data_IF_520446592942
#
_entry.id   IF_520446592942
#
_cell.length_a   1.000
_cell.length_b   1.000
_cell.length_c   1.000
_cell.angle_alpha   90.00
_cell.angle_beta   90.00
_cell.angle_gamma   90.00
#
_symmetry.space_group_name_H-M   'P 1'
#
loop_
_entity.id
_entity.type
_entity.pdbx_description
1 polymer ?
#
# COMPACT_ATOMS: atom_id res chain seq x y z
N UNK A 1 24.84 -16.73 15.35
CA UNK A 1 25.02 -18.06 15.08
C UNK A 1 24.87 -18.45 13.68
N UNK A 2 25.48 -19.80 12.41
CA UNK A 2 24.54 -19.48 11.56
C UNK A 2 23.09 -19.83 11.08
N UNK A 3 22.34 -19.56 10.43
CA UNK A 3 20.80 -19.30 10.03
C UNK A 3 20.28 -21.09 10.04
N UNK A 4 19.36 -21.48 10.89
CA UNK A 4 18.20 -22.54 11.25
C UNK A 4 19.01 -23.51 9.51
N UNK A 5 18.59 -22.88 8.63
CA UNK A 5 19.38 -23.77 7.11
C UNK A 5 20.67 -23.76 6.94
N UNK A 6 21.78 -23.66 7.63
CA UNK A 6 22.85 -23.23 7.72
C UNK A 6 23.13 -24.42 8.69
N UNK A 7 22.34 -24.91 9.36
CA UNK A 7 22.88 -25.95 10.60
C UNK A 7 23.30 -24.92 11.77
N UNK A 8 22.00 -23.94 12.08
CA UNK A 8 22.73 -22.76 12.88
C UNK A 8 21.65 -24.04 14.48
N UNK A 9 21.88 -23.15 15.46
CA UNK A 9 21.32 -24.08 16.39
C UNK A 9 19.99 -23.20 17.52
N UNK A 10 18.84 -24.01 18.05
CA UNK A 10 17.82 -23.13 18.73
C UNK A 10 18.44 -22.68 20.45
N UNK A 11 18.51 -21.12 20.09
CA UNK A 11 19.01 -20.59 21.50
C UNK A 11 17.53 -20.60 22.09
N UNK A 12 17.32 -21.15 23.46
CA UNK A 12 16.05 -20.90 24.68
C UNK A 12 16.04 -19.84 25.20
N UNK A 13 15.11 -18.77 24.72
CA UNK A 13 14.93 -17.71 25.69
C UNK A 13 15.34 -17.73 27.12
N UNK A 14 14.87 -18.20 27.73
CA UNK A 14 15.22 -18.60 29.22
C UNK A 14 17.29 -19.12 29.44
N UNK A 15 17.90 -19.47 28.75
CA UNK A 15 19.27 -19.60 28.07
C UNK A 15 19.84 -18.29 27.68
N UNK A 16 19.12 -17.34 26.95
CA UNK A 16 19.98 -16.16 26.17
C UNK A 16 20.52 -15.54 27.90
N UNK A 17 21.82 -14.91 27.03
CA UNK A 17 22.69 -14.43 27.95
C UNK A 17 23.01 -12.62 27.25
N UNK A 18 22.65 -11.80 28.13
CA UNK A 18 23.34 -10.49 27.55
C UNK A 18 24.61 -10.24 27.60
N UNK A 19 25.66 -9.17 26.83
CA UNK A 19 24.91 -9.06 25.47
C UNK A 19 24.42 -10.11 24.76
N UNK A 20 23.48 -10.19 23.67
CA UNK A 20 23.10 -11.32 22.93
C UNK A 20 24.12 -11.07 21.59
N UNK A 21 24.39 -11.80 21.20
CA UNK A 21 25.14 -11.77 19.91
C UNK A 21 24.96 -11.46 18.94
N UNK A 22 25.30 -10.62 18.14
CA UNK A 22 24.61 -9.88 17.11
C UNK A 22 24.36 -10.30 15.72
N UNK A 23 25.11 -12.10 15.24
CA UNK A 23 24.75 -12.96 15.09
C UNK A 23 23.59 -13.94 14.61
N UNK A 24 22.85 -13.68 16.22
CA UNK A 24 21.58 -14.45 16.59
C UNK A 24 20.56 -14.27 15.53
N UNK A 25 19.28 -14.73 15.24
CA UNK A 25 18.25 -14.81 14.09
C UNK A 25 16.79 -15.51 15.21
N UNK A 26 15.75 -13.84 15.22
CA UNK A 26 14.86 -14.73 15.44
C UNK A 26 13.69 -15.30 14.76
N UNK A 27 13.48 -16.27 14.40
CA UNK A 27 12.67 -17.30 14.17
C UNK A 27 10.87 -17.15 14.39
N UNK A 28 10.07 -16.56 13.80
CA UNK A 28 8.68 -16.05 13.96
C UNK A 28 7.89 -16.09 12.29
N UNK A 29 6.84 -15.94 12.63
CA UNK A 29 6.06 -15.80 11.36
C UNK A 29 6.06 -13.75 11.44
N UNK A 30 6.62 -13.63 10.49
CA UNK A 30 6.14 -11.35 10.70
C UNK A 30 7.46 -10.89 11.56
N UNK A 31 8.49 -11.77 11.80
CA UNK A 31 9.65 -11.91 12.50
C UNK A 31 10.24 -10.18 11.35
N UNK A 32 10.59 -10.59 10.60
CA UNK A 32 11.49 -9.77 9.49
C UNK A 32 10.47 -8.48 8.89
N UNK A 33 9.23 -8.95 9.12
CA UNK A 33 7.91 -7.96 7.31
C UNK A 33 6.69 -8.82 8.48
N UNK A 34 5.85 -7.77 9.33
CA UNK A 34 6.39 -6.07 9.24
C UNK A 34 6.63 -5.44 11.04
N UNK A 35 6.81 -7.01 11.78
CA UNK A 35 6.27 -6.77 13.26
C UNK A 35 7.61 -6.29 14.18
N UNK A 36 8.78 -6.96 13.89
CA UNK A 36 9.95 -6.27 14.57
C UNK A 36 10.54 -5.27 14.01
N UNK A 37 10.25 -4.73 12.67
CA UNK A 37 10.17 -3.62 12.71
C UNK A 37 9.72 -2.27 13.54
N UNK A 38 7.83 -2.32 13.34
CA UNK A 38 7.16 -1.73 14.44
C UNK A 38 8.06 -1.93 15.57
N UNK A 39 8.16 -2.90 16.54
CA UNK A 39 8.31 -3.52 17.71
C UNK A 39 9.65 -1.93 17.86
N UNK A 40 11.08 -2.14 17.23
CA UNK A 40 11.88 -1.61 17.10
C UNK A 40 11.65 -0.49 17.28
N UNK A 41 11.03 0.24 16.63
CA UNK A 41 10.82 1.98 16.60
C UNK A 41 10.22 2.43 17.93
N UNK A 42 9.18 1.42 18.45
CA UNK A 42 8.31 1.52 19.55
C UNK A 42 9.56 1.66 20.87
N UNK A 43 10.29 0.05 20.67
CA UNK A 43 11.26 0.36 21.98
C UNK A 43 12.07 1.33 21.84
N UNK A 44 12.46 1.96 20.93
CA UNK A 44 13.78 3.19 20.42
C UNK A 44 12.79 4.79 21.19
N UNK A 45 11.59 4.73 20.60
CA UNK A 45 10.77 5.77 21.66
C UNK A 45 10.33 5.59 23.02
N UNK A 46 10.42 4.36 23.09
CA UNK A 46 10.02 4.31 25.24
C UNK A 46 11.45 4.36 25.41
N UNK A 47 12.76 4.50 24.94
CA UNK A 47 13.96 4.15 25.41
C UNK A 47 14.65 6.50 25.19
N UNK A 48 13.91 6.72 24.52
CA UNK A 48 14.34 8.53 24.85
C UNK A 48 13.21 8.84 25.33
N UNK A 49 11.62 8.34 25.63
CA UNK A 49 11.25 8.58 27.20
C UNK A 49 11.95 8.40 28.57
N UNK A 50 11.92 7.32 28.48
CA UNK A 50 12.68 7.05 29.94
C UNK A 50 13.85 7.49 30.13
N UNK A 51 15.12 8.02 29.44
CA UNK A 51 16.33 9.04 29.46
C UNK A 51 15.67 10.16 29.29
N UNK A 52 14.43 10.93 29.31
CA UNK A 52 13.96 11.51 29.22
C UNK A 52 14.61 12.94 28.36
N UNK A 53 14.50 12.12 26.81
CA UNK A 53 14.94 12.63 25.54
C UNK A 53 13.96 13.63 25.09
N UNK A 54 13.40 14.65 24.93
CA UNK A 54 12.36 14.91 23.99
C UNK A 54 12.35 15.06 22.31
N UNK A 55 11.68 14.79 21.83
CA UNK A 55 11.58 14.69 20.15
C UNK A 55 11.94 16.03 19.46
N UNK A 56 12.50 15.99 18.91
CA UNK A 56 13.09 17.28 18.08
C UNK A 56 12.04 17.55 16.90
N UNK A 57 11.40 16.41 16.75
CA UNK A 57 10.36 16.55 15.39
C UNK A 57 8.85 15.85 15.87
N UNK A 58 8.10 16.13 14.99
CA UNK A 58 6.61 15.27 14.81
C UNK A 58 6.99 13.71 14.30
N UNK A 59 6.40 12.77 14.95
CA UNK A 59 6.66 11.28 14.45
C UNK A 59 5.17 10.97 14.19
N UNK A 60 4.69 10.60 13.24
CA UNK A 60 3.72 10.10 12.25
C UNK A 60 4.17 8.69 11.70
N UNK A 61 3.16 7.52 12.23
CA UNK A 61 3.57 6.28 11.69
C UNK A 61 2.55 5.72 10.80
N UNK A 62 2.89 5.39 9.58
CA UNK A 62 2.09 5.06 8.84
C UNK A 62 1.89 3.96 8.27
N UNK A 63 1.17 2.61 9.06
CA UNK A 63 0.73 0.91 9.45
C UNK A 63 0.21 0.67 7.74
N UNK A 64 0.78 0.26 7.14
CA UNK A 64 -0.14 -0.55 5.68
C UNK A 64 -0.14 -2.16 6.28
N UNK A 65 -1.26 -2.61 6.64
CA UNK A 65 -1.67 -4.00 6.74
C UNK A 65 -2.63 -4.85 5.52
N UNK A 66 -2.83 -4.70 4.70
CA UNK A 66 -3.41 -5.03 3.38
C UNK A 66 -2.65 -5.12 1.88
N UNK A 67 -1.03 -5.77 2.48
CA UNK A 67 -0.83 -5.48 1.48
C UNK A 67 -1.29 -6.82 0.41
N UNK A 68 -1.66 -8.02 1.33
CA UNK A 68 -1.78 -9.54 0.91
C UNK A 68 -3.19 -10.03 1.10
N UNK A 69 -4.35 -8.91 1.44
CA UNK A 69 -5.81 -9.61 1.52
C UNK A 69 -6.77 -8.13 1.07
N UNK A 70 -6.77 -7.03 0.57
CA UNK A 70 -7.58 -6.14 0.30
C UNK A 70 -8.40 -6.17 -1.01
N UNK A 71 -8.47 -7.50 -1.86
CA UNK A 71 -9.24 -7.62 -2.96
C UNK A 71 -10.37 -8.13 -2.67
N UNK A 72 -11.06 -8.76 -1.21
CA UNK A 72 -12.37 -9.53 -1.07
C UNK A 72 -13.31 -8.73 -0.70
N UNK A 73 -12.66 -7.22 0.44
CA UNK A 73 -13.50 -6.62 1.05
C UNK A 73 -14.00 -5.45 0.51
N UNK A 74 -15.26 -4.38 0.45
CA UNK A 74 -15.11 -3.29 -0.20
C UNK A 74 -14.29 -2.22 0.36
N UNK A 75 -14.64 -0.97 0.63
CA UNK A 75 -13.74 -0.28 1.11
C UNK A 75 -14.17 0.27 2.21
N UNK A 76 -15.73 0.34 2.31
CA UNK A 76 -16.44 0.72 3.37
C UNK A 76 -16.64 -0.45 4.61
N UNK A 77 -16.71 -1.34 4.13
CA UNK A 77 -16.70 -2.63 4.80
C UNK A 77 -15.50 -3.19 5.44
N UNK A 78 -14.20 -2.46 5.01
CA UNK A 78 -12.69 -2.87 5.33
C UNK A 78 -12.46 -2.02 6.86
N UNK A 79 -13.08 -0.48 6.31
CA UNK A 79 -12.89 0.75 7.07
C UNK A 79 -13.72 0.26 8.77
N UNK A 80 -15.07 -0.07 8.61
CA UNK A 80 -15.73 -0.76 9.61
C UNK A 80 -15.66 -2.06 10.39
N UNK A 81 -14.81 -3.03 10.00
CA UNK A 81 -13.84 -3.88 10.48
C UNK A 81 -12.87 -3.31 11.62
N UNK A 82 -12.02 -2.40 10.59
CA UNK A 82 -10.60 -1.90 11.55
C UNK A 82 -11.27 -1.00 12.18
N UNK A 83 -12.14 -0.07 11.97
CA UNK A 83 -12.61 0.61 13.14
C UNK A 83 -13.47 0.33 14.25
N UNK A 84 -14.58 -0.97 13.95
CA UNK A 84 -14.52 -1.77 15.62
C UNK A 84 -13.42 -2.31 16.21
N UNK A 85 -12.56 -2.72 15.44
CA UNK A 85 -11.54 -3.69 16.57
C UNK A 85 -10.66 -2.71 16.51
N UNK A 86 -10.04 -1.24 16.78
CA UNK A 86 -9.88 -0.10 17.29
C UNK A 86 -10.34 0.05 18.05
N UNK A 87 -11.90 0.46 18.20
CA UNK A 87 -12.71 0.17 19.25
C UNK A 87 -13.05 -0.02 20.30
N UNK A 88 -12.52 -1.64 20.13
CA UNK A 88 -12.70 -2.86 20.93
C UNK A 88 -11.08 -3.16 21.83
N UNK A 89 -10.11 -2.76 21.09
CA UNK A 89 -8.81 -2.28 22.07
C UNK A 89 -9.30 -1.17 22.74
N UNK A 90 -9.83 -0.37 22.66
CA UNK A 90 -9.76 0.87 23.48
C UNK A 90 -8.26 1.76 23.91
N UNK A 91 -7.52 1.64 22.22
CA UNK A 91 -6.20 2.98 22.23
C UNK A 91 -7.03 4.26 22.38
N UNK A 92 -6.21 5.07 23.37
CA UNK A 92 -6.23 6.12 23.52
C UNK A 92 -4.85 7.06 22.71
N UNK A 93 -4.93 6.90 21.91
CA UNK A 93 -4.01 7.93 20.67
C UNK A 93 -4.67 8.35 19.53
N UNK A 94 -4.00 9.68 18.54
CA UNK A 94 -4.78 9.65 17.37
C UNK A 94 -4.21 8.89 16.56
N UNK A 95 -5.23 8.35 15.71
CA UNK A 95 -4.96 7.52 14.21
C UNK A 95 -5.92 8.15 13.56
N UNK A 96 -5.58 7.58 12.41
CA UNK A 96 -6.18 7.74 11.13
C UNK A 96 -6.50 7.02 10.24
N UNK A 97 -7.11 6.20 9.66
CA UNK A 97 -7.95 4.54 9.07
C UNK A 97 -7.54 5.13 7.89
N UNK A 98 -6.46 4.66 6.90
CA UNK A 98 -6.51 5.07 5.37
C UNK A 98 -6.72 3.00 4.52
N UNK A 99 -7.66 3.18 3.96
CA UNK A 99 -8.07 1.77 3.38
C UNK A 99 -7.37 2.28 1.99
N UNK A 100 -6.25 1.58 1.37
CA UNK A 100 -6.03 1.31 0.22
C UNK A 100 -6.95 0.22 -0.70
N UNK A 101 -8.18 0.60 -0.98
CA UNK A 101 -8.89 -0.20 -1.89
C UNK A 101 -8.67 -0.16 -3.34
N UNK A 102 -8.32 -1.16 -3.94
CA UNK A 102 -7.37 -2.63 -3.22
C UNK A 102 -5.89 -2.26 -3.67
N UNK A 103 -5.47 -1.09 -4.62
CA UNK A 103 -4.23 -0.69 -4.64
C UNK A 103 -3.40 0.73 -4.73
N UNK A 104 -2.39 1.37 -4.85
CA UNK A 104 -1.85 2.64 -5.39
C UNK A 104 -2.70 2.52 -7.37
N UNK A 105 -2.26 2.01 -7.89
CA UNK A 105 -2.43 1.69 -9.40
C UNK A 105 -3.79 1.87 -9.36
N UNK A 106 -4.66 1.80 -8.72
CA UNK A 106 -6.03 2.39 -8.89
C UNK A 106 -6.14 3.56 -8.87
N UNK A 107 -5.93 4.10 -7.78
CA UNK A 107 -5.45 5.83 -7.61
C UNK A 107 -4.96 6.33 -9.02
N UNK A 108 -4.02 5.90 -9.09
CA UNK A 108 -3.58 6.19 -10.10
C UNK A 108 -4.01 6.30 -11.46
N UNK A 109 -4.72 4.92 -11.75
CA UNK A 109 -5.43 5.21 -13.13
C UNK A 109 -6.71 6.23 -13.28
N UNK A 110 -7.29 6.97 -11.95
CA UNK A 110 -8.16 7.64 -11.90
C UNK A 110 -7.19 9.15 -12.89
N UNK A 111 -6.74 8.87 -13.22
CA UNK A 111 -5.88 10.21 -13.92
C UNK A 111 -6.50 10.06 -15.18
N UNK A 112 -7.83 10.14 -15.97
CA UNK A 112 -8.70 10.26 -17.07
C UNK A 112 -7.26 11.30 -18.37
N UNK A 113 -6.48 12.05 -17.98
CA UNK A 113 -6.34 12.69 -18.98
C UNK A 113 -4.93 11.53 -19.23
N UNK A 114 -4.31 10.64 -18.98
CA UNK A 114 -3.40 9.18 -19.45
C UNK A 114 -4.41 8.89 -20.06
N UNK A 115 -5.46 8.49 -20.04
CA UNK A 115 -6.03 7.44 -20.90
C UNK A 115 -6.54 7.93 -22.29
N UNK A 116 -6.14 6.84 -23.51
CA UNK A 116 -5.70 7.46 -24.78
C UNK A 116 -7.63 7.42 -25.57
N UNK A 117 -8.05 8.28 -26.17
CA UNK A 117 -9.53 8.36 -26.26
C UNK A 117 -9.05 7.13 -27.81
N UNK A 118 -8.06 7.23 -28.54
CA UNK A 118 -7.63 6.11 -29.42
C UNK A 118 -6.93 5.33 -29.44
N UNK A 119 -6.67 4.38 -28.44
CA UNK A 119 -5.96 3.76 -27.97
C UNK A 119 -4.65 3.05 -29.15
N UNK A 120 -3.19 3.27 -29.46
CA UNK A 120 -2.15 2.50 -30.56
C UNK A 120 -2.30 1.33 -30.09
N UNK A 121 -1.69 0.66 -29.01
CA UNK A 121 -2.31 -0.79 -29.40
C UNK A 121 -3.20 -1.47 -28.81
N UNK A 122 -3.41 -3.33 -29.01
CA UNK A 122 -4.46 -4.20 -28.99
C UNK A 122 -4.61 -3.98 -27.65
N UNK A 123 -3.33 -4.30 -26.86
CA UNK A 123 -3.39 -4.25 -25.65
C UNK A 123 -4.23 -3.25 -24.70
N UNK A 124 -4.47 -1.70 -24.86
CA UNK A 124 -4.97 -0.70 -24.24
C UNK A 124 -6.24 -1.17 -24.62
N UNK A 125 -6.57 -1.52 -25.82
CA UNK A 125 -8.28 -2.05 -26.55
C UNK A 125 -8.49 -2.95 -25.74
N UNK A 126 -8.14 -3.58 -25.40
CA UNK A 126 -8.46 -5.42 -25.05
C UNK A 126 -8.92 -4.45 -23.44
N UNK A 127 -7.77 -4.21 -22.73
CA UNK A 127 -8.28 -3.89 -21.20
C UNK A 127 -9.59 -2.71 -20.92
N UNK A 128 -9.71 -1.80 -22.47
CA UNK A 128 -10.52 -0.64 -22.20
C UNK A 128 -12.19 -1.41 -22.82
N UNK A 129 -12.14 -2.79 -23.31
CA UNK A 129 -13.06 -3.82 -23.58
C UNK A 129 -13.36 -4.19 -22.33
N UNK A 130 -12.89 -4.56 -21.60
CA UNK A 130 -13.19 -5.26 -20.28
C UNK A 130 -13.69 -4.36 -19.32
N UNK A 131 -12.91 -3.05 -19.12
CA UNK A 131 -13.26 -2.03 -18.09
C UNK A 131 -12.94 -0.47 -18.38
N UNK A 132 -13.68 0.35 -19.18
CA UNK A 132 -12.90 1.49 -19.74
C UNK A 132 -12.87 2.27 -18.12
N UNK A 133 -11.62 2.65 -17.66
CA UNK A 133 -11.32 3.52 -16.76
C UNK A 133 -11.82 4.95 -17.31
N UNK A 134 -11.96 5.53 -18.43
CA UNK A 134 -12.30 6.56 -19.02
C UNK A 134 -13.30 6.92 -17.93
N UNK A 135 -14.44 5.76 -18.26
CA UNK A 135 -15.63 6.12 -17.74
C UNK A 135 -16.06 5.62 -16.62
N UNK A 136 -15.61 3.98 -16.36
CA UNK A 136 -15.81 3.64 -14.71
C UNK A 136 -14.78 3.82 -13.89
N UNK A 137 -15.17 3.62 -12.37
CA UNK A 137 -14.11 3.68 -11.62
C UNK A 137 -13.26 2.72 -11.74
N UNK A 138 -11.82 2.96 -11.45
CA UNK A 138 -10.92 2.27 -11.34
C UNK A 138 -10.90 1.13 -10.14
N UNK A 139 -11.63 1.74 -9.14
CA UNK A 139 -11.64 0.30 -8.06
C UNK A 139 -12.99 -0.53 -8.08
N UNK A 140 -13.20 -0.75 -9.11
CA UNK A 140 -14.37 -1.31 -9.35
C UNK A 140 -13.50 -2.47 -10.54
N UNK A 141 -12.30 -2.72 -10.59
CA UNK A 141 -11.97 -3.10 -12.14
C UNK A 141 -12.15 -4.65 -11.70
N UNK A 142 -12.31 -5.25 -12.48
CA UNK A 142 -13.00 -7.22 -12.22
C UNK A 142 -11.12 -7.82 -12.12
N UNK A 143 -11.34 -8.96 -11.94
CA UNK A 143 -10.68 -9.78 -12.18
C UNK A 143 -10.30 -10.45 -13.23
N UNK A 144 -9.18 -10.03 -14.03
CA UNK A 144 -9.28 -10.19 -15.54
C UNK A 144 -9.30 -12.11 -15.91
N UNK A 145 -10.02 -12.42 -16.68
CA UNK A 145 -10.16 -13.21 -16.67
C UNK A 145 -9.37 -14.86 -17.52
N UNK A 146 -9.04 -14.28 -18.09
CA UNK A 146 -8.17 -14.77 -19.08
C UNK A 146 -6.83 -15.44 -18.39
N UNK A 147 -6.08 -14.37 -17.46
CA UNK A 147 -4.90 -15.02 -16.94
C UNK A 147 -5.05 -15.27 -15.55
N UNK A 148 -5.67 -15.38 -15.02
CA UNK A 148 -5.66 -15.79 -13.41
C UNK A 148 -5.15 -14.34 -12.49
N UNK A 149 -5.24 -13.19 -13.16
CA UNK A 149 -4.90 -12.27 -12.26
C UNK A 149 -5.86 -11.30 -11.60
N UNK A 150 -4.89 -11.15 -10.19
CA UNK A 150 -5.28 -10.61 -9.39
C UNK A 150 -5.58 -8.96 -9.72
N UNK A 151 -7.16 -8.38 -9.09
CA UNK A 151 -7.24 -7.23 -9.62
C UNK A 151 -6.19 -6.01 -9.48
N UNK A 152 -5.24 -6.33 -8.38
CA UNK A 152 -4.08 -5.60 -8.43
C UNK A 152 -2.99 -5.56 -9.30
N UNK A 153 -2.85 -7.25 -9.39
CA UNK A 153 -2.30 -6.77 -10.94
C UNK A 153 -2.64 -6.50 -12.18
N UNK A 154 -3.97 -6.56 -12.44
CA UNK A 154 -4.68 -5.92 -13.46
C UNK A 154 -4.15 -4.78 -13.36
N UNK A 155 -4.94 -4.17 -12.55
CA UNK A 155 -5.23 -2.64 -12.23
C UNK A 155 -3.36 -2.01 -12.58
N UNK A 156 -2.22 -2.64 -11.95
CA UNK A 156 -1.08 -2.31 -12.27
C UNK A 156 -0.24 -2.12 -14.20
N UNK A 157 -1.00 -3.63 -14.37
CA UNK A 157 -1.04 -3.96 -15.86
C UNK A 157 -1.21 -3.00 -16.86
N UNK A 158 -2.51 -2.45 -16.77
CA UNK A 158 -3.31 -1.72 -17.32
C UNK A 158 -2.54 -0.21 -17.20
N UNK A 159 -2.17 0.51 -16.08
CA UNK A 159 -1.46 1.92 -15.66
C UNK A 159 -0.14 2.02 -16.60
N UNK A 160 0.47 0.93 -16.49
CA UNK A 160 1.77 0.91 -17.29
C UNK A 160 1.78 0.36 -18.58
N UNK A 161 0.45 -0.56 -19.28
CA UNK A 161 -0.18 -0.30 -20.53
C UNK A 161 -0.76 1.28 -21.41
N UNK A 162 -1.35 1.85 -20.46
CA UNK A 162 -1.60 3.03 -20.62
C UNK A 162 -0.82 4.22 -20.82
N UNK A 163 0.39 4.01 -20.00
CA UNK A 163 1.40 4.86 -19.97
C UNK A 163 2.06 5.03 -21.42
N UNK A 164 2.66 3.71 -21.66
CA UNK A 164 3.59 3.10 -22.57
C UNK A 164 2.75 2.95 -24.13
N UNK A 165 1.61 3.16 -24.22
CA UNK A 165 0.63 3.66 -25.25
C UNK A 165 0.68 4.90 -25.54
N UNK A 166 0.74 5.85 -24.82
CA UNK A 166 0.85 7.39 -25.09
C UNK A 166 2.67 7.55 -25.09
N UNK A 167 3.22 7.36 -24.31
CA UNK A 167 4.53 7.27 -25.18
C UNK A 167 5.93 6.34 -24.53
N UNK A 168 6.28 5.62 -25.67
CA UNK A 168 7.01 4.50 -25.17
C UNK A 168 8.13 5.06 -24.19
N UNK A 169 8.49 5.55 -23.98
CA UNK A 169 9.70 6.37 -22.93
C UNK A 169 9.54 6.08 -21.84
N UNK A 170 7.69 6.51 -21.25
CA UNK A 170 7.31 6.69 -20.50
C UNK A 170 6.90 5.14 -19.81
N UNK A 171 6.84 4.87 -18.37
CA UNK A 171 6.77 3.21 -18.31
C UNK A 171 6.22 3.59 -16.57
N UNK A 172 5.90 2.94 -15.63
CA UNK A 172 5.55 2.41 -14.22
C UNK A 172 5.79 1.22 -13.93
N UNK A 173 6.70 0.97 -12.70
CA UNK A 173 6.67 -0.34 -12.13
C UNK A 173 6.62 0.32 -10.08
N UNK A 174 6.41 -0.94 -9.60
CA UNK A 174 6.41 -0.66 -8.50
C UNK A 174 8.13 0.36 -8.00
N UNK A 175 8.98 -0.07 -8.49
CA UNK A 175 10.41 0.49 -8.43
C UNK A 175 10.61 1.64 -9.16
N UNK A 176 9.72 2.05 -10.13
CA UNK A 176 9.70 3.04 -10.76
C UNK A 176 8.70 3.94 -10.97
N UNK A 177 8.30 4.51 -9.84
CA UNK A 177 7.25 5.35 -9.91
C UNK A 177 7.03 7.07 -10.43
N UNK A 178 8.32 7.45 -11.07
CA UNK A 178 8.53 8.81 -11.70
C UNK A 178 7.31 9.07 -12.67
N UNK A 179 6.80 8.34 -13.55
CA UNK A 179 5.46 8.73 -14.06
C UNK A 179 4.48 9.52 -13.38
N UNK A 180 4.27 8.86 -11.91
CA UNK A 180 3.27 9.73 -11.52
C UNK A 180 3.73 11.20 -10.56
N UNK A 181 5.01 10.92 -10.38
CA UNK A 181 5.32 11.81 -9.45
C UNK A 181 5.41 13.59 -9.99
N UNK A 182 4.14 13.61 -10.44
CA UNK A 182 4.23 15.67 -10.47
C UNK A 182 2.27 16.01 -10.28
N UNK A 183 2.41 17.16 -10.12
CA UNK A 183 1.68 18.39 -9.35
C UNK A 183 0.02 18.02 -10.38
N UNK A 184 0.76 17.61 -11.87
CA UNK A 184 -0.13 17.70 -12.69
C UNK A 184 -1.24 16.56 -12.42
N UNK A 185 -0.37 15.44 -12.66
CA UNK A 185 -0.76 14.01 -12.35
C UNK A 185 -1.92 14.04 -11.18
N UNK A 186 -0.73 14.01 -9.61
CA UNK A 186 -2.23 14.34 -8.62
C UNK A 186 -3.29 15.07 -8.64
N UNK A 187 -3.45 15.92 -9.14
CA UNK A 187 -4.49 17.35 -9.90
C UNK A 187 -5.66 16.15 -10.58
N UNK A 188 -5.18 15.84 -11.73
CA UNK A 188 -6.07 15.12 -12.32
C UNK A 188 -6.97 13.96 -11.68
N UNK A 189 -6.08 13.54 -10.86
CA UNK A 189 -6.69 12.33 -9.78
C UNK A 189 -7.54 12.35 -8.93
N UNK A 190 -7.23 13.90 -8.03
CA UNK A 190 -8.11 14.45 -7.36
C UNK A 190 -9.22 14.85 -7.91
N UNK A 191 -9.13 15.78 -8.87
CA UNK A 191 -10.54 16.25 -10.06
C UNK A 191 -11.61 15.52 -10.33
N UNK A 192 -10.91 14.27 -10.29
CA UNK A 192 -11.92 12.51 -11.05
C UNK A 192 -12.60 12.41 -9.58
N UNK A 193 -11.90 12.29 -8.40
CA UNK A 193 -12.05 11.50 -6.90
C UNK A 193 -13.21 13.33 -6.56
N UNK A 194 -13.48 14.19 -6.72
CA UNK A 194 -14.11 15.49 -6.48
C UNK A 194 -15.60 15.11 -7.42
N UNK A 195 -15.39 15.02 -8.38
CA UNK A 195 -15.87 15.63 -9.62
C UNK A 195 -17.11 14.22 -9.88
N UNK A 196 -16.55 13.03 -9.71
CA UNK A 196 -17.29 11.60 -10.00
C UNK A 196 -17.56 10.38 -8.56
N UNK A 197 -16.65 11.34 -7.46
CA UNK A 197 -16.70 10.40 -6.43
C UNK A 197 -16.41 8.90 -6.09
N UNK A 198 -15.21 8.60 -7.51
CA UNK A 198 -14.69 7.63 -8.25
C UNK A 198 -13.68 7.09 -7.49
N UNK A 199 -12.72 6.50 -7.09
CA UNK A 199 -11.51 5.84 -6.25
C UNK A 199 -11.66 6.56 -4.72
N UNK A 200 -12.93 6.38 -4.19
CA UNK A 200 -13.15 6.91 -2.48
C UNK A 200 -12.18 6.80 -1.64
N UNK A 201 -11.41 5.65 -1.61
CA UNK A 201 -10.17 5.35 -0.88
C UNK A 201 -9.22 6.17 -0.86
N UNK A 202 -8.81 6.91 -2.29
CA UNK A 202 -8.11 8.21 -2.18
C UNK A 202 -8.69 9.41 -1.02
N UNK A 203 -10.38 9.74 -1.51
CA UNK A 203 -10.51 10.62 -0.17
C UNK A 203 -10.22 10.73 0.97
N UNK A 204 -10.61 9.13 1.57
CA UNK A 204 -10.32 8.68 3.08
C UNK A 204 -8.48 8.78 3.02
N UNK A 205 -8.12 8.48 2.20
CA UNK A 205 -6.08 8.76 2.31
C UNK A 205 -5.79 10.39 2.38
N UNK A 206 -6.81 11.11 1.70
CA UNK A 206 -6.10 12.88 1.31
C UNK A 206 -6.75 13.22 3.14
N UNK A 207 -8.02 12.66 3.67
CA UNK A 207 -8.45 13.43 4.88
C UNK A 207 -7.86 12.80 5.87
N UNK A 208 -6.87 11.64 5.96
CA UNK A 208 -5.96 11.53 7.02
C UNK A 208 -4.41 12.53 7.34
N UNK A 209 -4.14 13.39 6.11
CA UNK A 209 -3.17 14.46 6.18
C UNK A 209 -3.89 15.75 6.38
N UNK A 210 -5.24 16.01 6.51
CA UNK A 210 -5.63 17.07 6.87
C UNK A 210 -5.85 17.31 8.74
#
# INVERSE_FOLDING_TARGET
DKALESGGVEISLSALKSPVAGESRIYARSASDDKSPITAVLTALDALNAAEIPLSVNIKFFLEGEEEDSEDLGHDEKLEEISSFMTKIGLDIDYRIVVQHFCLETWALGNRAIVPRQPKTDKVREYRNIWDVLENDPAELPVLPKAQFTRAQFAELYLRAILNDRNRNITYTKRNTKALLNLKYYQQVKTRMQDTNHIASFRGFLAAFN
#
